data_IF_171488290453
#
_entry.id   IF_171488290453
#
_cell.length_a   1.000
_cell.length_b   1.000
_cell.length_c   1.000
_cell.angle_alpha   90.00
_cell.angle_beta   90.00
_cell.angle_gamma   90.00
#
_symmetry.space_group_name_H-M   'P 1'
#
loop_
_entity.id
_entity.type
_entity.pdbx_description
1 polymer ?
#
# COMPACT_ATOMS: atom_id res chain seq x y z
N UNK A 1 -19.00 30.55 -15.69
CA UNK A 1 -18.53 29.69 -14.83
C UNK A 1 -19.05 28.28 -14.85
N UNK A 2 -18.21 27.48 -15.41
CA UNK A 2 -18.26 26.15 -15.83
C UNK A 2 -18.55 25.24 -14.55
N UNK A 3 -19.97 25.01 -14.09
CA UNK A 3 -20.31 24.21 -12.86
C UNK A 3 -19.80 22.97 -12.63
N UNK A 4 -19.77 22.21 -13.55
CA UNK A 4 -19.04 20.82 -13.98
C UNK A 4 -17.74 20.67 -14.25
N UNK A 5 -16.90 21.60 -14.04
CA UNK A 5 -15.51 21.64 -14.41
C UNK A 5 -14.70 21.08 -13.28
N UNK A 6 -14.57 19.87 -13.02
CA UNK A 6 -13.69 19.68 -11.77
C UNK A 6 -12.18 20.10 -11.84
N UNK A 7 -11.33 20.30 -12.56
CA UNK A 7 -9.97 20.83 -12.21
C UNK A 7 -10.11 22.18 -11.96
N UNK A 8 -11.27 23.10 -12.71
CA UNK A 8 -11.17 24.34 -12.29
C UNK A 8 -11.69 24.19 -10.66
N UNK A 9 -12.92 23.38 -10.47
CA UNK A 9 -13.01 23.80 -8.86
C UNK A 9 -11.60 23.39 -7.91
N UNK A 10 -11.01 22.29 -8.79
CA UNK A 10 -9.38 21.97 -7.58
C UNK A 10 -8.54 22.90 -7.21
N UNK A 11 -8.31 23.92 -8.39
CA UNK A 11 -7.68 24.74 -8.84
C UNK A 11 -8.25 26.05 -7.51
N UNK A 12 -9.49 26.33 -7.98
CA UNK A 12 -10.44 27.20 -7.10
C UNK A 12 -9.87 27.39 -5.36
N UNK A 13 -10.05 26.26 -5.03
CA UNK A 13 -10.43 25.21 -3.73
C UNK A 13 -8.66 25.47 -3.01
N UNK A 14 -7.46 25.36 -3.92
CA UNK A 14 -6.47 25.83 -3.53
C UNK A 14 -5.83 27.07 -3.90
N UNK A 15 -6.86 28.15 -4.76
CA UNK A 15 -5.89 29.23 -4.46
C UNK A 15 -6.99 29.79 -3.41
N UNK A 16 -8.30 29.20 -2.56
CA UNK A 16 -8.68 29.77 -1.64
C UNK A 16 -8.45 29.89 -0.38
N UNK A 17 -7.95 28.10 -0.58
CA UNK A 17 -6.54 28.27 0.65
C UNK A 17 -5.58 29.15 1.43
N UNK A 18 -4.92 29.36 -0.31
CA UNK A 18 -3.72 30.17 -0.16
C UNK A 18 -4.16 31.63 -0.09
N UNK A 19 -5.32 31.94 -0.27
CA UNK A 19 -5.87 33.65 -0.75
C UNK A 19 -6.69 34.41 -0.18
N UNK A 20 -7.49 33.25 0.68
CA UNK A 20 -9.12 33.83 1.34
C UNK A 20 -9.18 33.63 2.17
N UNK A 21 -9.60 34.46 3.42
CA UNK A 21 -9.82 34.43 4.44
C UNK A 21 -11.20 35.20 4.87
N UNK A 22 -12.00 34.51 5.64
CA UNK A 22 -11.73 33.58 6.72
C UNK A 22 -12.30 32.11 6.49
N UNK A 23 -11.53 31.03 7.17
CA UNK A 23 -11.50 29.56 6.84
C UNK A 23 -12.93 29.23 6.43
N UNK A 24 -14.28 29.77 7.19
CA UNK A 24 -15.60 29.87 6.61
C UNK A 24 -15.56 29.74 4.89
N UNK A 25 -15.01 30.53 4.50
CA UNK A 25 -15.38 31.32 2.99
C UNK A 25 -14.50 29.86 2.17
N UNK A 26 -13.57 29.12 2.66
CA UNK A 26 -12.68 28.31 2.29
C UNK A 26 -13.69 26.67 2.11
N UNK A 27 -14.00 26.90 3.67
CA UNK A 27 -15.12 25.61 3.73
C UNK A 27 -16.74 25.36 2.41
N UNK A 28 -16.67 27.24 2.29
CA UNK A 28 -17.75 27.42 1.99
C UNK A 28 -17.45 26.84 0.27
N UNK A 29 -16.20 27.18 -0.10
CA UNK A 29 -15.82 26.91 -1.53
C UNK A 29 -15.74 25.48 -1.73
N UNK A 30 -15.40 24.69 -0.97
CA UNK A 30 -14.91 23.56 -0.83
C UNK A 30 -16.61 22.66 -1.03
N UNK A 31 -17.58 23.21 -0.29
CA UNK A 31 -18.80 22.78 0.03
C UNK A 31 -19.36 22.89 -1.72
N UNK A 32 -19.57 23.58 -2.32
CA UNK A 32 -19.62 24.25 -3.59
C UNK A 32 -19.62 23.07 -4.66
N UNK A 33 -17.94 23.12 -4.54
CA UNK A 33 -17.37 21.94 -5.79
C UNK A 33 -17.73 20.62 -5.09
N UNK A 34 -17.63 20.55 -3.83
CA UNK A 34 -18.43 18.75 -4.25
C UNK A 34 -19.49 18.47 -3.90
N UNK A 35 -20.93 19.62 -3.86
CA UNK A 35 -21.89 19.77 -4.52
C UNK A 35 -22.26 19.16 -6.11
N UNK A 36 -20.90 20.27 -7.02
CA UNK A 36 -21.52 20.41 -8.29
C UNK A 36 -20.56 19.56 -8.72
N UNK A 37 -19.40 18.91 -8.57
CA UNK A 37 -18.82 17.71 -8.56
C UNK A 37 -18.48 16.39 -7.68
N UNK A 38 -19.88 15.89 -7.32
CA UNK A 38 -19.66 15.16 -6.59
C UNK A 38 -18.97 13.61 -6.17
N UNK A 39 -18.25 13.19 -8.08
CA UNK A 39 -17.83 12.15 -8.61
C UNK A 39 -16.45 12.94 -8.44
N UNK A 40 -16.18 13.70 -8.28
CA UNK A 40 -14.68 14.31 -8.14
C UNK A 40 -13.94 13.93 -6.90
N UNK A 41 -13.50 12.77 -6.29
CA UNK A 41 -13.25 12.18 -5.23
C UNK A 41 -11.91 13.30 -4.08
N UNK A 42 -11.22 14.08 -5.35
CA UNK A 42 -9.73 14.67 -5.15
C UNK A 42 -10.41 16.23 -4.34
N UNK A 43 -11.88 16.96 -4.41
CA UNK A 43 -12.43 17.49 -4.05
C UNK A 43 -12.72 17.61 -2.51
N UNK A 44 -13.66 16.35 -2.36
CA UNK A 44 -13.71 15.51 -1.15
C UNK A 44 -12.29 15.65 -0.38
N UNK A 45 -11.34 14.82 -0.59
CA UNK A 45 -9.99 14.60 -0.29
C UNK A 45 -9.91 16.09 0.45
N UNK A 46 -9.50 16.97 -0.47
CA UNK A 46 -9.55 18.33 -0.12
C UNK A 46 -10.39 19.13 0.64
N UNK A 47 -11.42 19.09 0.58
CA UNK A 47 -12.67 19.43 2.26
C UNK A 47 -11.97 18.65 3.07
N UNK A 48 -11.79 17.59 3.55
CA UNK A 48 -11.26 16.48 4.58
C UNK A 48 -10.49 17.49 5.59
N UNK A 49 -9.39 17.53 4.38
CA UNK A 49 -8.05 18.08 4.94
C UNK A 49 -8.18 19.58 5.31
N UNK A 50 -8.73 20.58 4.56
CA UNK A 50 -9.25 21.50 5.20
C UNK A 50 -10.28 21.67 6.22
N UNK A 51 -11.26 21.10 6.22
CA UNK A 51 -11.88 20.75 8.19
C UNK A 51 -11.06 20.86 9.05
N UNK A 52 -10.20 19.22 8.94
CA UNK A 52 -8.73 18.92 9.84
C UNK A 52 -7.69 20.18 10.13
N UNK A 53 -7.35 20.86 9.31
CA UNK A 53 -6.47 21.94 9.38
C UNK A 53 -7.01 23.38 9.71
N UNK A 54 -7.91 23.25 9.95
CA UNK A 54 -8.82 24.82 10.45
C UNK A 54 -9.54 24.57 11.71
N UNK A 55 -9.48 22.96 12.05
CA UNK A 55 -9.95 22.32 13.78
C UNK A 55 -11.38 23.08 14.13
N UNK A 56 -12.01 23.06 12.61
CA UNK A 56 -13.43 23.01 12.24
C UNK A 56 -14.17 22.13 12.20
N UNK A 57 -13.96 20.98 13.01
CA UNK A 57 -14.58 20.06 12.82
C UNK A 57 -15.63 20.07 13.44
N UNK A 58 -16.60 20.74 13.87
CA UNK A 58 -18.10 20.53 15.00
C UNK A 58 -18.42 19.14 14.05
N UNK A 59 -19.41 18.82 15.17
CA UNK A 59 -19.88 17.64 14.56
C UNK A 59 -21.11 17.57 14.09
N UNK A 60 -21.61 19.14 13.78
CA UNK A 60 -22.61 18.85 12.65
C UNK A 60 -21.97 19.17 11.08
N UNK A 61 -20.34 19.69 11.29
CA UNK A 61 -19.79 19.79 9.51
C UNK A 61 -19.78 18.33 9.68
N UNK A 62 -19.03 17.83 10.44
CA UNK A 62 -18.42 16.26 9.98
C UNK A 62 -20.29 15.30 9.61
N UNK A 63 -20.82 16.10 10.36
CA UNK A 63 -22.61 14.62 9.59
C UNK A 63 -22.88 15.80 8.52
N UNK A 64 -22.99 17.01 8.13
CA UNK A 64 -22.74 17.34 6.62
C UNK A 64 -22.25 16.70 5.98
N UNK A 65 -20.76 16.21 6.00
CA UNK A 65 -19.93 15.64 5.32
C UNK A 65 -19.98 14.51 5.39
N UNK A 66 -20.56 13.41 6.14
CA UNK A 66 -21.10 11.77 5.65
C UNK A 66 -22.75 12.21 5.30
N UNK A 67 -23.40 13.22 5.22
CA UNK A 67 -24.77 13.22 4.81
C UNK A 67 -24.39 13.61 3.19
N UNK A 68 -23.79 14.25 2.88
CA UNK A 68 -23.51 14.59 1.33
C UNK A 68 -22.69 13.27 0.75
N UNK A 69 -21.36 12.59 1.69
CA UNK A 69 -21.24 11.58 0.98
C UNK A 69 -21.85 10.47 0.45
N UNK A 70 -22.57 10.26 1.30
CA UNK A 70 -23.97 9.22 1.41
C UNK A 70 -24.76 9.46 0.33
N UNK A 71 -25.11 10.77 0.41
CA UNK A 71 -25.80 11.49 -1.25
C UNK A 71 -25.04 10.95 -2.33
N UNK A 72 -23.80 11.54 -2.52
CA UNK A 72 -22.87 10.99 -3.38
C UNK A 72 -22.58 9.82 -4.01
N UNK A 73 -22.67 8.68 -2.80
CA UNK A 73 -22.84 7.06 -2.83
C UNK A 73 -23.89 6.71 -3.90
N UNK A 74 -25.09 7.33 -3.16
CA UNK A 74 -26.22 6.94 -3.92
C UNK A 74 -26.39 7.31 -5.56
N UNK A 75 -25.54 8.42 -5.85
CA UNK A 75 -25.51 8.70 -7.31
C UNK A 75 -23.92 8.22 -7.91
N UNK A 76 -23.41 7.78 -7.39
CA UNK A 76 -22.17 7.65 -7.83
C UNK A 76 -21.18 6.03 -7.31
N UNK A 77 -21.88 5.59 -6.81
CA UNK A 77 -21.58 4.28 -6.34
C UNK A 77 -20.98 3.31 -7.14
N UNK A 78 -20.92 3.55 -8.49
CA UNK A 78 -19.72 2.86 -9.71
C UNK A 78 -18.33 3.51 -9.60
N UNK A 79 -18.03 4.54 -8.48
CA UNK A 79 -16.81 4.81 -8.22
C UNK A 79 -16.29 4.42 -7.04
N UNK A 80 -15.10 3.30 -7.29
CA UNK A 80 -14.73 3.17 -6.28
C UNK A 80 -13.44 4.13 -5.06
N UNK A 81 -12.95 5.31 -5.93
CA UNK A 81 -12.76 6.60 -4.88
C UNK A 81 -13.87 6.93 -4.15
N UNK A 82 -15.13 6.86 -4.11
CA UNK A 82 -16.15 7.31 -3.69
C UNK A 82 -16.67 6.56 -2.48
N UNK A 83 -16.77 5.13 -2.51
CA UNK A 83 -16.04 4.02 -1.35
C UNK A 83 -15.15 4.46 -0.17
N UNK A 84 -13.74 4.43 -1.03
CA UNK A 84 -12.75 4.71 -0.25
C UNK A 84 -12.71 6.27 0.62
N UNK A 85 -12.93 7.24 -0.22
CA UNK A 85 -13.66 8.15 1.21
C UNK A 85 -14.62 7.93 1.74
N UNK A 86 -15.71 7.37 1.28
CA UNK A 86 -16.69 7.32 2.60
C UNK A 86 -15.93 6.44 3.83
N UNK A 87 -15.00 5.47 3.52
CA UNK A 87 -14.63 4.65 4.03
C UNK A 87 -13.95 5.50 5.08
N UNK A 88 -12.90 6.29 4.84
CA UNK A 88 -12.36 6.96 5.60
C UNK A 88 -12.81 7.90 6.65
N UNK A 89 -14.19 8.32 5.78
CA UNK A 89 -14.86 9.43 6.54
C UNK A 89 -15.53 9.41 8.08
N UNK A 90 -16.26 7.28 7.38
CA UNK A 90 -17.03 7.02 8.09
C UNK A 90 -16.19 6.43 10.10
N UNK A 91 -14.65 6.22 9.30
CA UNK A 91 -13.87 5.77 10.45
C UNK A 91 -12.89 6.03 10.73
N UNK A 92 -13.30 7.45 11.66
CA UNK A 92 -12.36 8.73 11.74
C UNK A 92 -11.01 8.34 12.62
N UNK A 93 -9.59 9.08 12.49
CA UNK A 93 -8.70 8.79 12.87
C UNK A 93 -8.87 9.41 14.58
N UNK A 94 -8.33 8.17 15.41
CA UNK A 94 -8.04 8.32 16.64
C UNK A 94 -6.50 9.11 17.12
N UNK A 95 -6.60 10.28 16.83
CA UNK A 95 -5.40 11.10 17.01
C UNK A 95 -5.53 11.98 17.43
N UNK A 96 -6.95 12.79 17.63
CA UNK A 96 -6.76 13.82 18.43
C UNK A 96 -6.78 13.46 19.95
N UNK A 97 -5.93 14.30 20.16
CA UNK A 97 -5.47 14.26 21.76
C UNK A 97 -6.68 13.77 22.40
N UNK A 98 -6.43 13.66 24.07
CA UNK A 98 -7.11 13.09 25.52
C UNK A 98 -8.78 13.90 25.59
N UNK A 99 -8.61 14.95 25.49
CA UNK A 99 -9.47 15.91 25.59
C UNK A 99 -10.72 16.23 24.22
N UNK A 100 -10.82 15.19 23.02
CA UNK A 100 -11.66 15.05 22.18
C UNK A 100 -11.96 13.54 21.75
N UNK A 101 -12.37 13.16 22.79
CA UNK A 101 -12.63 11.62 23.05
C UNK A 101 -14.21 11.29 22.83
N UNK A 102 -15.31 12.53 22.53
CA UNK A 102 -16.46 12.76 21.88
C UNK A 102 -16.76 13.07 20.49
N UNK A 103 -16.06 12.69 19.84
CA UNK A 103 -15.97 12.67 18.29
C UNK A 103 -16.27 10.85 17.72
N UNK A 104 -15.96 9.92 18.95
CA UNK A 104 -16.34 8.69 18.56
C UNK A 104 -17.61 8.54 19.07
N UNK A 105 -18.51 8.77 17.72
CA UNK A 105 -19.93 8.06 17.63
C UNK A 105 -19.50 6.55 17.61
N UNK A 106 -19.74 5.91 18.58
CA UNK A 106 -19.77 4.23 18.27
C UNK A 106 -21.20 4.15 17.09
N UNK A 107 -21.06 4.15 16.19
CA UNK A 107 -21.30 3.45 15.09
C UNK A 107 -21.42 2.08 14.87
N UNK A 108 -22.25 1.06 15.88
CA UNK A 108 -22.24 -0.28 16.28
C UNK A 108 -23.30 -0.77 14.98
N UNK A 109 -23.39 -0.27 13.76
CA UNK A 109 -24.33 -0.57 12.78
C UNK A 109 -23.71 -0.88 11.67
N UNK A 110 -22.65 -1.29 11.44
CA UNK A 110 -22.14 -1.42 9.91
C UNK A 110 -21.18 -2.45 9.61
N UNK A 111 -21.53 -3.49 9.81
CA UNK A 111 -20.88 -4.51 8.98
C UNK A 111 -21.55 -4.53 7.63
N UNK A 112 -20.53 -4.02 6.78
CA UNK A 112 -21.37 -4.54 5.53
C UNK A 112 -20.80 -3.29 4.52
N UNK A 113 -20.17 -2.27 4.81
CA UNK A 113 -19.75 -1.18 4.02
C UNK A 113 -18.77 -2.19 2.98
N UNK A 114 -17.51 -2.57 3.35
CA UNK A 114 -16.96 -3.08 2.34
C UNK A 114 -17.87 -4.12 1.56
N UNK A 115 -18.33 -4.83 1.83
CA UNK A 115 -19.19 -5.70 1.41
C UNK A 115 -20.27 -5.13 0.20
N UNK A 116 -20.83 -3.90 0.86
CA UNK A 116 -21.62 -2.99 -0.39
C UNK A 116 -20.94 -2.25 -1.67
N UNK A 117 -19.51 -1.95 -0.88
CA UNK A 117 -18.42 -1.60 -2.19
C UNK A 117 -18.26 -2.78 -3.32
N UNK A 118 -18.24 -3.68 -2.73
CA UNK A 118 -17.42 -5.25 -3.34
C UNK A 118 -18.71 -5.81 -4.28
N UNK A 119 -19.54 -5.70 -3.90
CA UNK A 119 -20.98 -5.77 -4.67
C UNK A 119 -21.04 -4.97 -6.15
N UNK A 120 -20.66 -3.73 -6.25
CA UNK A 120 -20.47 -2.96 -7.16
C UNK A 120 -19.46 -3.64 -8.64
N UNK A 121 -20.04 -4.02 -9.70
CA UNK A 121 -18.78 -4.54 -10.73
C UNK A 121 -18.38 -3.63 -11.25
N UNK A 122 -16.87 -3.11 -10.46
CA UNK A 122 -16.06 -2.13 -11.12
C UNK A 122 -15.04 -3.01 -12.39
N UNK A 123 -15.11 -2.54 -13.29
CA UNK A 123 -14.12 -2.96 -14.15
C UNK A 123 -12.70 -3.31 -14.29
N UNK A 124 -12.01 -2.56 -13.10
CA UNK A 124 -10.61 -2.35 -13.28
C UNK A 124 -10.47 -3.52 -11.89
N UNK A 125 -8.69 -3.93 -11.90
CA UNK A 125 -8.68 -4.63 -10.49
C UNK A 125 -7.99 -3.51 -9.65
N UNK A 126 -7.39 -2.18 -10.16
CA UNK A 126 -7.27 -1.19 -9.57
C UNK A 126 -8.23 -0.88 -8.45
N UNK A 127 -9.48 -1.18 -8.40
CA UNK A 127 -10.98 -0.40 -7.90
C UNK A 127 -10.85 -1.21 -6.77
N UNK A 128 -10.64 -2.46 -7.22
CA UNK A 128 -10.80 -3.53 -5.68
C UNK A 128 -9.47 -3.33 -5.03
N UNK A 129 -8.61 -3.47 -5.24
CA UNK A 129 -7.32 -3.21 -4.88
C UNK A 129 -7.78 -2.07 -3.70
N UNK A 130 -8.09 -0.84 -4.08
CA UNK A 130 -7.99 0.49 -3.60
C UNK A 130 -8.92 0.59 -2.49
N UNK A 131 -10.34 -0.22 -2.54
CA UNK A 131 -11.20 -0.49 -1.61
C UNK A 131 -10.87 -1.69 -0.76
N UNK A 132 -9.73 -2.74 -0.67
CA UNK A 132 -9.57 -3.53 -0.18
C UNK A 132 -8.14 -2.54 0.82
N UNK A 133 -7.60 -1.83 -0.08
CA UNK A 133 -6.36 -1.22 0.52
C UNK A 133 -7.11 0.00 1.61
N UNK A 134 -8.07 0.79 1.56
CA UNK A 134 -8.69 1.42 2.47
C UNK A 134 -9.18 0.73 3.83
N UNK A 135 -10.14 -0.33 3.50
CA UNK A 135 -10.11 -1.10 4.46
C UNK A 135 -9.61 -1.34 5.50
N UNK A 136 -8.47 -2.12 4.97
CA UNK A 136 -7.15 -2.50 5.24
C UNK A 136 -6.24 -1.46 6.62
N UNK A 137 -6.28 -0.56 5.91
CA UNK A 137 -6.13 0.96 6.81
C UNK A 137 -6.76 1.04 7.84
N UNK A 138 -8.03 1.21 7.41
CA UNK A 138 -8.99 1.12 8.75
C UNK A 138 -9.09 -0.05 9.88
N UNK A 139 -8.80 -0.97 9.44
CA UNK A 139 -8.91 -2.14 10.84
C UNK A 139 -7.53 -2.05 11.01
N UNK A 140 -6.08 -1.63 10.52
CA UNK A 140 -4.62 -1.13 11.05
C UNK A 140 -5.03 -0.29 12.12
N UNK A 141 -5.66 1.01 11.74
CA UNK A 141 -6.10 1.79 13.00
C UNK A 141 -6.96 1.74 13.96
N UNK A 142 -7.54 0.22 13.92
CA UNK A 142 -8.53 -0.42 15.00
C UNK A 142 -7.25 -0.96 16.06
N UNK A 143 -6.51 -1.08 15.74
CA UNK A 143 -5.23 -2.30 16.43
C UNK A 143 -4.94 -1.56 17.66
N UNK A 144 -5.33 -1.73 18.80
CA UNK A 144 -4.78 -0.76 19.86
C UNK A 144 -3.80 -1.43 20.79
N UNK A 145 -2.67 -1.60 20.97
CA UNK A 145 -1.28 -1.69 21.48
C UNK A 145 -1.45 -2.49 22.67
N UNK A 146 -2.43 -1.93 23.62
CA UNK A 146 -2.29 -1.67 25.31
C UNK A 146 -3.71 -2.93 25.62
N UNK A 147 -4.01 -3.32 24.98
CA UNK A 147 -5.41 -4.02 24.92
C UNK A 147 -5.31 -5.40 24.80
N UNK A 148 -6.80 -6.09 25.77
CA UNK A 148 -6.74 -7.49 25.92
C UNK A 148 -7.12 -7.93 24.50
N UNK A 149 -8.08 -7.70 23.53
CA UNK A 149 -8.33 -6.91 22.24
C UNK A 149 -7.74 -7.40 20.90
N UNK A 150 -6.47 -7.08 21.29
CA UNK A 150 -4.96 -6.76 20.42
C UNK A 150 -4.95 -8.33 19.37
N UNK A 151 -4.73 -8.85 19.93
CA UNK A 151 -4.37 -10.77 19.33
C UNK A 151 -6.02 -11.01 18.58
N UNK A 152 -6.93 -11.09 18.94
CA UNK A 152 -8.18 -10.70 18.03
C UNK A 152 -8.28 -10.54 16.74
N UNK A 153 -8.03 -8.78 17.18
CA UNK A 153 -8.04 -7.91 16.16
C UNK A 153 -7.19 -7.41 15.28
N UNK A 154 -6.03 -8.27 15.51
CA UNK A 154 -4.93 -8.28 14.48
C UNK A 154 -4.99 -9.74 13.38
N UNK A 155 -5.62 -11.07 14.35
CA UNK A 155 -6.21 -12.16 13.71
C UNK A 155 -7.29 -11.99 12.72
N UNK A 156 -8.70 -10.92 12.92
CA UNK A 156 -9.47 -10.33 11.98
C UNK A 156 -8.66 -9.22 10.50
N UNK A 157 -7.62 -8.64 11.11
CA UNK A 157 -6.75 -8.58 10.28
C UNK A 157 -6.02 -9.27 9.17
N UNK A 158 -5.59 -9.85 9.80
CA UNK A 158 -4.65 -10.85 8.75
C UNK A 158 -5.76 -11.75 8.08
N UNK A 159 -6.84 -12.36 8.44
CA UNK A 159 -7.81 -13.12 7.77
C UNK A 159 -8.70 -11.97 7.05
N UNK A 160 -8.99 -11.08 6.88
CA UNK A 160 -8.92 -9.81 6.01
C UNK A 160 -8.01 -9.85 4.86
N UNK A 161 -6.98 -9.60 4.78
CA UNK A 161 -5.52 -9.64 4.28
C UNK A 161 -5.92 -10.89 3.46
N UNK A 162 -5.48 -11.87 4.11
CA UNK A 162 -6.23 -13.57 3.31
C UNK A 162 -7.08 -13.15 1.87
N UNK A 163 -8.35 -13.07 2.68
CA UNK A 163 -9.77 -12.99 1.68
C UNK A 163 -9.28 -11.91 0.41
N UNK A 164 -8.67 -10.47 0.81
CA UNK A 164 -8.52 -9.79 -0.26
C UNK A 164 -7.71 -10.18 -0.77
N UNK A 165 -6.80 -11.00 -0.75
CA UNK A 165 -5.73 -11.70 -1.69
C UNK A 165 -6.06 -12.92 -2.49
N UNK A 166 -6.95 -13.39 -1.97
CA UNK A 166 -7.52 -14.63 -2.34
C UNK A 166 -8.99 -13.67 -3.66
N UNK A 167 -9.38 -12.86 -3.47
CA UNK A 167 -10.51 -12.75 -4.17
C UNK A 167 -9.53 -11.51 -5.33
N UNK A 168 -8.95 -10.91 -5.34
CA UNK A 168 -8.02 -10.59 -6.77
C UNK A 168 -7.22 -11.43 -7.49
N UNK A 169 -6.64 -12.60 -6.78
CA UNK A 169 -6.00 -13.42 -7.59
C UNK A 169 -7.37 -14.72 -8.29
N UNK A 170 -8.11 -14.92 -7.79
CA UNK A 170 -9.39 -15.59 -8.35
C UNK A 170 -10.02 -14.50 -9.58
N UNK A 171 -10.20 -13.51 -10.02
CA UNK A 171 -10.73 -12.39 -10.15
C UNK A 171 -9.46 -12.36 -11.64
N UNK A 172 -8.58 -12.00 -11.24
CA UNK A 172 -6.94 -10.95 -11.94
C UNK A 172 -6.04 -11.52 -12.22
N UNK A 173 -6.09 -12.58 -11.34
CA UNK A 173 -4.41 -13.05 -11.18
C UNK A 173 -3.42 -12.24 -10.44
N UNK A 174 -2.35 -12.41 -11.32
CA UNK A 174 -1.29 -11.55 -10.56
C UNK A 174 -1.76 -10.22 -11.05
N UNK A 175 -2.43 -9.61 -12.12
CA UNK A 175 -3.16 -8.48 -12.56
C UNK A 175 -3.93 -7.41 -11.64
N UNK A 176 -4.33 -8.34 -10.39
CA UNK A 176 -4.86 -7.80 -9.23
C UNK A 176 -4.14 -6.96 -8.43
N UNK A 177 -2.80 -7.36 -8.05
CA UNK A 177 -2.01 -6.89 -7.14
C UNK A 177 -0.55 -6.62 -7.94
N UNK A 178 -0.35 -6.65 -8.93
CA UNK A 178 0.81 -6.20 -9.55
C UNK A 178 2.79 -6.03 -8.74
N UNK A 179 2.17 -5.36 -7.88
CA UNK A 179 3.43 -4.91 -6.73
C UNK A 179 3.09 -6.20 -5.66
N UNK A 180 2.52 -6.50 -5.49
CA UNK A 180 2.18 -7.73 -4.29
C UNK A 180 1.70 -6.64 -2.91
N UNK A 181 1.13 -5.22 -3.07
CA UNK A 181 0.81 -4.53 -1.90
C UNK A 181 0.51 -5.11 -0.76
N UNK A 182 -0.83 -6.10 -1.34
CA UNK A 182 -1.47 -7.07 0.60
C UNK A 182 -0.28 -7.58 1.01
N UNK A 183 0.35 -8.52 0.13
CA UNK A 183 1.12 -9.53 0.77
C UNK A 183 2.12 -8.69 1.62
N UNK A 184 2.69 -7.72 0.86
CA UNK A 184 4.02 -6.43 1.52
C UNK A 184 3.10 -5.87 2.72
N UNK A 185 1.84 -5.50 3.36
CA UNK A 185 1.38 -4.80 4.34
C UNK A 185 0.80 -6.07 5.29
N UNK A 186 0.97 -7.49 4.96
CA UNK A 186 0.42 -8.55 5.83
C UNK A 186 1.62 -8.89 6.11
N UNK A 187 2.64 -9.36 5.39
CA UNK A 187 4.01 -9.46 6.05
C UNK A 187 4.35 -8.53 6.92
N UNK A 188 4.37 -7.19 6.77
CA UNK A 188 4.46 -6.19 8.19
C UNK A 188 3.81 -6.21 9.03
N UNK A 189 2.19 -6.42 9.30
CA UNK A 189 1.33 -6.79 10.20
C UNK A 189 2.03 -8.10 11.00
N UNK A 190 2.11 -9.22 10.31
CA UNK A 190 2.44 -10.30 11.02
C UNK A 190 3.77 -10.14 11.55
N UNK A 191 4.78 -9.83 11.11
CA UNK A 191 6.40 -9.54 11.97
C UNK A 191 5.95 -8.22 12.95
N UNK A 192 5.03 -7.09 12.93
CA UNK A 192 5.00 -6.26 14.04
C UNK A 192 4.68 -6.84 15.52
N UNK A 193 3.33 -7.72 15.39
CA UNK A 193 2.10 -7.85 15.99
C UNK A 193 2.79 -9.06 16.55
N UNK A 194 2.24 -10.31 15.59
CA UNK A 194 2.48 -11.64 15.99
C UNK A 194 3.80 -11.99 16.10
N UNK A 195 4.62 -11.60 15.60
CA UNK A 195 6.12 -11.63 15.69
C UNK A 195 6.34 -13.21 14.48
N UNK A 196 5.60 -13.96 14.08
CA UNK A 196 5.39 -15.30 13.41
C UNK A 196 6.49 -14.99 12.24
N UNK A 197 8.12 -14.76 12.21
CA UNK A 197 9.23 -14.35 11.31
C UNK A 197 8.96 -15.56 10.20
N UNK A 198 8.78 -17.27 10.44
CA UNK A 198 8.57 -18.33 9.69
C UNK A 198 7.54 -17.51 8.51
N UNK A 199 6.16 -17.21 8.89
CA UNK A 199 5.03 -16.80 8.00
C UNK A 199 5.58 -15.49 6.86
N UNK A 200 6.25 -14.65 8.09
CA UNK A 200 6.59 -13.50 7.11
C UNK A 200 7.75 -14.07 5.93
N UNK A 201 8.77 -15.16 6.35
CA UNK A 201 9.33 -15.43 4.96
C UNK A 201 8.73 -15.73 4.26
N UNK A 202 7.65 -17.22 4.43
CA UNK A 202 6.54 -17.47 3.12
C UNK A 202 5.88 -16.61 2.51
N UNK A 203 5.38 -15.25 3.26
CA UNK A 203 4.69 -14.30 2.08
C UNK A 203 5.75 -13.73 1.08
N UNK A 204 7.03 -13.40 2.11
CA UNK A 204 8.15 -12.99 1.04
C UNK A 204 8.85 -13.64 0.23
N UNK A 205 9.14 -14.55 0.10
CA UNK A 205 9.19 -16.11 -1.01
C UNK A 205 8.03 -15.99 -2.24
N UNK A 206 6.48 -15.91 -1.43
CA UNK A 206 5.48 -15.64 -2.54
C UNK A 206 5.69 -14.42 -3.47
N UNK A 207 5.88 -13.05 -2.85
CA UNK A 207 5.74 -12.09 -3.29
C UNK A 207 7.42 -12.41 -4.63
N UNK A 208 8.47 -12.86 -3.86
CA UNK A 208 9.80 -13.10 -4.83
C UNK A 208 9.61 -14.22 -6.27
N UNK A 209 8.43 -15.03 -6.05
CA UNK A 209 8.34 -15.97 -7.01
C UNK A 209 7.55 -15.23 -8.00
N UNK A 210 6.68 -14.28 -7.71
CA UNK A 210 5.53 -13.45 -8.48
C UNK A 210 6.72 -12.70 -9.45
N UNK A 211 7.79 -12.54 -10.01
CA UNK A 211 8.91 -12.05 -10.61
C UNK A 211 9.36 -10.70 -10.07
N UNK A 212 8.85 -10.36 -8.63
CA UNK A 212 10.03 -9.47 -8.21
C UNK A 212 11.30 -9.83 -7.29
N UNK A 213 11.85 -10.96 -7.45
CA UNK A 213 13.43 -11.19 -7.16
C UNK A 213 14.41 -10.49 -8.23
N UNK A 214 14.14 -10.00 -9.50
CA UNK A 214 14.77 -9.22 -9.82
C UNK A 214 15.18 -7.63 -9.66
N UNK A 215 14.62 -7.27 -8.48
CA UNK A 215 14.78 -5.75 -7.91
C UNK A 215 14.76 -5.70 -7.16
N UNK A 216 15.78 -4.67 -6.69
CA UNK A 216 16.74 -4.25 -4.95
C UNK A 216 15.59 -4.07 -4.24
N UNK A 217 14.98 -2.79 -4.70
CA UNK A 217 13.97 -2.53 -3.48
C UNK A 217 12.98 -3.33 -3.28
N UNK A 218 12.06 -4.23 -3.78
CA UNK A 218 11.80 -5.53 -2.84
C UNK A 218 12.58 -6.49 -1.66
N UNK A 219 13.80 -7.07 -1.98
CA UNK A 219 14.76 -7.24 -1.12
C UNK A 219 15.28 -6.53 0.12
N UNK A 220 15.36 -5.05 -0.27
CA UNK A 220 15.50 -3.87 0.54
C UNK A 220 14.20 -4.01 1.69
N UNK A 221 13.29 -3.80 1.42
CA UNK A 221 12.12 -4.15 2.28
C UNK A 221 11.78 -5.24 2.83
N UNK A 222 12.30 -6.77 2.48
CA UNK A 222 12.80 -8.33 3.19
C UNK A 222 13.60 -8.09 4.30
N UNK A 223 14.40 -7.45 3.46
CA UNK A 223 15.87 -7.15 4.44
C UNK A 223 15.64 -6.45 5.68
N UNK A 224 14.79 -5.43 5.42
CA UNK A 224 14.70 -4.20 6.64
C UNK A 224 13.46 -5.26 7.57
N UNK A 225 12.54 -5.87 7.14
CA UNK A 225 11.91 -6.38 7.72
C UNK A 225 12.41 -7.38 8.53
N UNK A 226 13.16 -8.24 8.01
CA UNK A 226 14.31 -9.24 8.82
C UNK A 226 15.19 -8.75 9.83
N UNK A 227 15.59 -7.24 9.40
CA UNK A 227 16.89 -6.37 10.32
C UNK A 227 15.82 -6.44 11.89
N UNK A 228 14.28 -5.68 11.78
CA UNK A 228 13.55 -5.34 12.77
C UNK A 228 13.39 -6.55 13.74
N UNK A 229 13.00 -7.66 13.10
CA UNK A 229 11.59 -8.43 13.64
C UNK A 229 12.57 -9.94 13.41
N UNK A 230 13.55 -10.22 12.86
CA UNK A 230 14.51 -11.34 12.77
C UNK A 230 15.55 -11.63 13.47
N UNK A 231 16.37 -12.76 13.07
CA UNK A 231 17.93 -12.90 13.55
C UNK A 231 18.81 -12.71 12.72
N UNK A 232 20.15 -12.56 12.93
CA UNK A 232 21.19 -12.18 12.63
C UNK A 232 21.84 -13.54 11.15
N UNK A 233 21.45 -14.68 11.46
CA UNK A 233 21.68 -16.09 10.81
C UNK A 233 20.55 -15.90 9.56
N UNK A 234 19.59 -15.85 9.84
CA UNK A 234 18.64 -15.29 8.12
C UNK A 234 18.72 -14.12 7.72
N UNK A 235 19.17 -12.83 7.97
CA UNK A 235 19.59 -11.86 7.72
C UNK A 235 20.41 -12.08 6.68
N UNK A 236 21.95 -12.95 6.55
CA UNK A 236 23.39 -13.10 6.03
C UNK A 236 22.94 -13.94 4.97
N UNK A 237 21.68 -14.83 5.32
CA UNK A 237 21.46 -15.59 4.19
C UNK A 237 21.02 -15.28 3.33
N UNK A 238 20.01 -14.27 3.63
CA UNK A 238 18.85 -13.07 2.97
C UNK A 238 20.04 -12.05 2.35
N UNK A 239 20.88 -11.40 2.92
CA UNK A 239 21.82 -11.02 1.98
C UNK A 239 22.19 -11.44 0.86
N UNK A 240 23.10 -12.48 1.08
CA UNK A 240 23.36 -13.92 -0.03
C UNK A 240 22.84 -13.78 -1.42
N UNK A 241 21.20 -14.19 -0.89
CA UNK A 241 20.18 -14.59 -1.56
C UNK A 241 19.59 -13.49 -2.80
N UNK A 242 19.55 -11.99 -2.19
CA UNK A 242 19.25 -10.84 -2.85
C UNK A 242 20.32 -10.03 -3.91
N UNK A 243 21.38 -10.21 -3.15
CA UNK A 243 22.79 -10.40 -4.19
C UNK A 243 22.86 -11.97 -5.45
N UNK A 244 23.29 -12.19 -6.09
CA UNK A 244 22.87 -13.11 -6.94
C UNK A 244 21.86 -13.09 -7.62
N UNK A 245 20.35 -13.15 -7.25
CA UNK A 245 19.47 -13.15 -7.65
C UNK A 245 18.91 -11.37 -8.29
N UNK A 246 18.99 -10.06 -7.61
CA UNK A 246 18.79 -8.93 -8.28
C UNK A 246 19.25 -8.76 -9.53
N UNK A 247 18.57 -8.19 -10.35
CA UNK A 247 19.75 -7.71 -11.49
C UNK A 247 19.59 -5.82 -12.11
N UNK A 248 19.04 -5.17 -11.26
CA UNK A 248 18.55 -4.28 -11.46
C UNK A 248 19.86 -2.82 -10.64
N UNK A 249 19.86 -2.90 -9.35
CA UNK A 249 20.83 -2.17 -9.11
C UNK A 249 21.40 -3.04 -7.25
N UNK A 250 22.57 -4.17 -7.85
CA UNK A 250 23.42 -5.38 -6.98
C UNK A 250 24.06 -4.17 -6.08
N UNK A 251 24.77 -3.22 -6.60
CA UNK A 251 25.19 -2.48 -5.28
C UNK A 251 24.89 -1.79 -3.99
N UNK A 252 23.35 -1.78 -4.47
CA UNK A 252 22.76 -1.35 -3.54
C UNK A 252 22.82 -2.78 -1.91
N UNK A 253 22.36 -3.58 -2.72
CA UNK A 253 22.28 -5.01 -1.92
C UNK A 253 23.52 -5.02 -1.57
N UNK A 254 24.91 -4.96 -2.22
CA UNK A 254 25.98 -5.35 -1.10
C UNK A 254 26.48 -4.51 -0.58
N UNK A 255 26.11 -3.08 -0.74
CA UNK A 255 26.80 -1.53 0.40
C UNK A 255 25.80 -2.12 1.79
N UNK A 256 24.75 -2.46 1.48
CA UNK A 256 23.54 -2.81 3.03
C UNK A 256 24.17 -4.26 3.09
N UNK A 257 24.68 -4.98 2.96
CA UNK A 257 25.59 -6.61 3.30
C UNK A 257 26.39 -6.08 3.99
N UNK A 258 27.85 -5.36 3.43
CA UNK A 258 28.87 -4.86 3.89
C UNK A 258 28.71 -3.41 4.90
N UNK A 259 27.94 -3.31 5.07
CA UNK A 259 27.27 -2.55 6.22
C UNK A 259 27.06 -2.78 7.13
N UNK A 260 25.96 -4.03 7.30
CA UNK A 260 25.56 -5.18 8.14
C UNK A 260 26.49 -5.73 9.19
N UNK A 261 27.76 -6.10 8.29
CA UNK A 261 28.85 -7.10 8.57
C UNK A 261 29.65 -6.12 9.72
N UNK A 262 30.11 -4.83 9.03
CA UNK A 262 30.50 -3.57 10.08
C UNK A 262 30.01 -3.12 11.13
N UNK A 263 28.79 -3.28 11.33
CA UNK A 263 28.18 -3.03 12.51
C UNK A 263 28.19 -4.08 13.41
N UNK A 264 27.61 -5.60 12.78
CA UNK A 264 27.57 -7.00 13.74
C UNK A 264 28.26 -8.26 13.53
N UNK A 265 29.16 -7.82 12.32
CA UNK A 265 29.55 -9.04 11.72
C UNK A 265 31.16 -9.61 12.03
N UNK A 266 31.98 -10.38 11.70
CA UNK A 266 33.40 -10.56 12.67
C UNK A 266 34.16 -10.36 11.22
N UNK A 267 35.76 -9.80 11.43
CA UNK A 267 35.99 -9.99 9.85
C UNK A 267 35.86 -10.88 9.10
N UNK A 268 35.83 -11.97 9.51
CA UNK A 268 35.56 -13.38 8.35
C UNK A 268 34.07 -13.15 7.51
N UNK A 269 33.13 -12.35 8.20
CA UNK A 269 31.95 -12.69 7.28
C UNK A 269 32.06 -11.23 6.52
N UNK A 270 32.98 -10.03 6.94
CA UNK A 270 33.12 -8.55 6.13
C UNK A 270 33.83 -8.89 4.83
N UNK A 271 34.98 -9.74 5.18
CA UNK A 271 35.57 -9.96 4.05
C UNK A 271 34.81 -11.13 3.40
N UNK A 272 33.75 -11.91 3.21
CA UNK A 272 32.90 -12.77 2.82
C UNK A 272 32.16 -11.90 2.32
N UNK A 273 31.25 -10.90 2.79
CA UNK A 273 30.60 -10.12 2.10
C UNK A 273 31.38 -8.84 1.26
N UNK A 274 32.55 -8.34 1.24
CA UNK A 274 32.97 -7.97 0.36
C UNK A 274 33.51 -8.95 -0.92
N UNK A 275 33.82 -10.21 -0.82
CA UNK A 275 34.18 -11.09 -1.66
C UNK A 275 33.49 -11.22 -2.76
N UNK A 276 32.30 -12.20 -1.83
CA UNK A 276 30.66 -12.04 -3.02
C UNK A 276 30.32 -10.85 -3.63
N UNK A 277 30.94 -9.73 -3.62
CA UNK A 277 29.94 -8.75 -4.40
C UNK A 277 31.34 -8.49 -5.31
N UNK A 278 32.31 -8.60 -5.20
CA UNK A 278 33.81 -8.55 -6.03
C UNK A 278 33.36 -9.28 -7.14
N UNK A 279 33.35 -10.83 -6.68
CA UNK A 279 33.00 -11.86 -7.76
C UNK A 279 31.83 -11.82 -8.62
N UNK A 280 30.49 -11.18 -7.85
CA UNK A 280 29.54 -11.12 -9.14
C UNK A 280 29.62 -9.95 -10.42
N UNK A 281 30.51 -9.03 -9.30
CA UNK A 281 31.13 -7.68 -10.66
C UNK A 281 31.61 -8.06 -11.74
N UNK A 282 33.11 -9.05 -11.42
CA UNK A 282 33.61 -9.75 -11.98
C UNK A 282 32.74 -10.53 -13.02
N UNK A 283 31.92 -11.57 -12.36
CA UNK A 283 30.96 -12.05 -13.54
C UNK A 283 30.37 -11.58 -14.38
N UNK A 284 29.85 -10.06 -14.19
CA UNK A 284 28.90 -8.92 -14.83
C UNK A 284 29.85 -8.41 -16.33
N UNK A 285 31.22 -8.41 -15.90
CA UNK A 285 32.11 -8.24 -16.83
C UNK A 285 31.98 -9.19 -18.25
N UNK A 286 32.28 -10.57 -17.69
CA UNK A 286 32.65 -11.78 -18.27
C UNK A 286 31.24 -11.83 -19.16
N UNK A 287 29.91 -11.53 -19.01
CA UNK A 287 28.57 -11.89 -19.66
C UNK A 287 28.56 -10.64 -20.83
N UNK A 288 29.33 -9.02 -20.03
CA UNK A 288 28.77 -8.07 -21.30
C UNK A 288 30.23 -7.60 -22.00
N UNK A 289 31.33 -8.31 -22.02
CA UNK A 289 32.40 -7.71 -21.88
C UNK A 289 33.12 -8.55 -23.47
N UNK A 290 32.25 -8.84 -24.50
CA UNK A 290 31.95 -9.22 -25.85
C UNK A 290 31.35 -7.78 -26.48
N UNK A 291 32.22 -6.84 -27.06
CA UNK A 291 31.93 -5.70 -27.94
C UNK A 291 30.66 -6.21 -28.96
N UNK A 292 29.27 -5.76 -28.76
CA UNK A 292 28.28 -5.51 -30.02
C UNK A 292 29.16 -5.64 -31.48
N UNK A 293 28.83 -6.04 -32.10
CA UNK A 293 29.29 -5.69 -33.51
C UNK A 293 27.99 -5.08 -34.55
N UNK A 294 29.23 -3.94 -35.01
CA UNK A 294 27.84 -2.65 -35.69
C UNK A 294 27.03 -3.27 -36.70
N UNK A 295 25.87 -3.14 -36.72
CA UNK A 295 25.11 -3.31 -37.85
C UNK A 295 24.87 -4.14 -38.38
N UNK A 296 23.54 -4.12 -38.87
CA UNK A 296 22.89 -4.83 -39.93
C UNK A 296 21.44 -5.82 -39.96
N UNK A 297 20.73 -5.46 -39.80
CA UNK A 297 19.41 -5.97 -40.56
C UNK A 297 18.48 -6.81 -39.69
N UNK A 298 17.10 -6.80 -39.93
CA UNK A 298 15.92 -6.53 -39.09
C UNK A 298 15.63 -8.78 -38.94
N UNK A 299 14.71 -9.31 -38.23
CA UNK A 299 13.68 -10.03 -38.05
C UNK A 299 12.77 -10.21 -36.91
N UNK A 300 11.30 -9.99 -36.84
CA UNK A 300 10.67 -9.87 -36.13
C UNK A 300 10.09 -11.19 -35.59
N UNK A 301 10.26 -11.64 -34.31
CA UNK A 301 9.43 -13.35 -34.00
C UNK A 301 8.64 -13.07 -32.79
N UNK A 302 7.38 -13.33 -33.07
CA UNK A 302 6.51 -13.78 -32.14
C UNK A 302 6.41 -14.50 -31.48
N UNK A 303 6.52 -14.56 -30.05
CA UNK A 303 6.85 -16.11 -29.15
C UNK A 303 5.93 -15.82 -28.20
N UNK A 304 4.24 -16.60 -28.26
CA UNK A 304 3.53 -16.62 -27.42
C UNK A 304 4.00 -17.64 -26.05
N UNK A 305 3.12 -17.78 -25.34
CA UNK A 305 2.36 -18.68 -24.35
C UNK A 305 3.36 -19.42 -23.51
N UNK A 306 3.17 -19.33 -22.35
CA UNK A 306 2.92 -20.22 -21.03
C UNK A 306 1.92 -19.86 -19.87
N UNK A 307 1.04 -20.41 -19.90
CA UNK A 307 -0.04 -20.03 -18.58
C UNK A 307 0.92 -20.90 -17.64
N UNK A 308 1.50 -20.16 -16.68
CA UNK A 308 1.63 -21.02 -14.90
C UNK A 308 0.07 -20.73 -14.25
N UNK A 309 -0.52 -22.13 -13.99
CA UNK A 309 -1.39 -22.14 -12.96
C UNK A 309 -1.16 -21.57 -11.26
N UNK A 310 -2.02 -20.62 -10.73
CA UNK A 310 -2.08 -20.75 -8.76
C UNK A 310 -2.20 -21.29 -8.38
N UNK A 311 -1.17 -21.61 -7.55
CA UNK A 311 -1.54 -22.61 -6.35
C UNK A 311 -1.90 -22.14 -4.94
N UNK A 312 -3.09 -21.52 -4.93
CA UNK A 312 -3.40 -21.25 -3.47
C UNK A 312 -3.82 -22.05 -2.30
N UNK A 313 -3.17 -23.03 -1.59
CA UNK A 313 -3.21 -24.27 -1.27
C UNK A 313 -2.29 -24.07 0.22
N UNK A 314 -0.95 -24.00 -0.52
CA UNK A 314 0.00 -23.82 1.17
C UNK A 314 -0.40 -22.82 2.39
N UNK A 315 -1.47 -22.54 2.83
CA UNK A 315 -1.26 -22.08 4.00
C UNK A 315 -2.41 -22.74 4.68
N UNK A 316 -2.12 -23.82 5.61
CA UNK A 316 -2.86 -24.44 6.79
C UNK A 316 -1.85 -24.53 7.92
#
# INVERSE_FOLDING_TARGET
MYPLDQLLWLEYVHFADRHLAPPDTVLGVCSRSTRNCPWFTELWRQKLFLMEKYHQSSHEDMQAVKLNTTSALDNYATEAGMWREYMMLKFPTENLGSDHKLLVVDLDGDSGVLEQALAVEYTSASDYLLLWLAYADYMRRRIEQDSDQQDQQVTAFTELLAQACEHLAQRFGLKGDPQCILLQYWARIEAAYKGDMEKVRLLWNDIMTQGHSQFAEMWLEYILLERIHGDTKHLRRLYARALRAVEDTPDKIATAWVNFERDKGTLESYQAACDAYKERNLLGWTTHGKPRPANGAGKAGVSTNASRHFNCTSVK
#
